data_IF_245112361674
#
_entry.id   IF_245112361674
#
_cell.length_a   1.000
_cell.length_b   1.000
_cell.length_c   1.000
_cell.angle_alpha   90.00
_cell.angle_beta   90.00
_cell.angle_gamma   90.00
#
_symmetry.space_group_name_H-M   'P 1'
#
loop_
_entity.id
_entity.type
_entity.pdbx_description
1 polymer ?
#
# COMPACT_ATOMS: atom_id res chain seq x y z
N UNK A 1 28.49 -27.35 -17.09
CA UNK A 1 27.66 -28.08 -16.15
C UNK A 1 28.23 -28.91 -15.49
N UNK A 2 29.16 -28.38 -14.18
CA UNK A 2 29.83 -28.62 -13.34
C UNK A 2 28.77 -28.13 -12.15
N UNK A 3 28.77 -29.15 -11.26
CA UNK A 3 27.46 -29.54 -9.67
C UNK A 3 28.22 -29.47 -9.10
N UNK A 4 28.58 -29.06 -7.74
CA UNK A 4 28.87 -29.68 -6.46
C UNK A 4 27.36 -29.83 -5.37
N UNK A 5 28.39 -31.10 -5.18
CA UNK A 5 26.92 -31.85 -4.69
C UNK A 5 27.32 -32.06 -2.75
N UNK A 6 27.13 -31.80 -1.80
CA UNK A 6 27.44 -32.42 -0.39
C UNK A 6 26.41 -33.33 0.06
N UNK A 7 25.97 -34.14 0.63
CA UNK A 7 24.90 -34.70 1.60
C UNK A 7 25.51 -35.23 2.77
N UNK A 8 25.05 -35.10 3.81
CA UNK A 8 25.46 -35.38 5.10
C UNK A 8 26.85 -35.85 5.70
N UNK A 9 27.54 -34.01 5.37
CA UNK A 9 28.97 -33.77 5.49
C UNK A 9 29.47 -32.59 6.29
N UNK A 10 30.44 -32.67 6.86
CA UNK A 10 30.95 -31.30 7.80
C UNK A 10 31.99 -30.86 6.57
N UNK A 11 31.95 -29.69 5.99
CA UNK A 11 32.69 -28.92 5.61
C UNK A 11 33.52 -27.92 6.57
N UNK A 12 34.16 -27.71 6.56
CA UNK A 12 35.16 -26.21 6.68
C UNK A 12 34.81 -24.89 5.79
N UNK A 13 34.80 -23.70 6.86
CA UNK A 13 34.97 -22.76 6.09
C UNK A 13 35.29 -22.36 4.59
N UNK A 14 36.97 -22.95 4.32
CA UNK A 14 37.82 -22.68 3.54
C UNK A 14 37.09 -23.77 2.40
N UNK A 15 36.58 -24.56 2.90
CA UNK A 15 35.97 -25.40 1.71
C UNK A 15 34.92 -24.96 0.97
N UNK A 16 34.21 -24.49 1.36
CA UNK A 16 33.02 -24.04 1.29
C UNK A 16 33.14 -22.64 0.36
N UNK A 17 34.49 -21.49 1.06
CA UNK A 17 34.92 -20.62 0.23
C UNK A 17 35.47 -21.08 -1.44
N UNK A 18 36.36 -22.29 -1.29
CA UNK A 18 36.87 -22.88 -2.51
C UNK A 18 35.89 -22.80 -3.55
N UNK A 19 34.83 -23.75 -3.16
CA UNK A 19 33.74 -24.39 -3.53
C UNK A 19 33.00 -22.82 -4.11
N UNK A 20 32.75 -21.81 -3.38
CA UNK A 20 31.77 -20.95 -3.95
C UNK A 20 32.64 -19.96 -4.51
N UNK A 21 34.00 -20.17 -4.71
CA UNK A 21 35.25 -19.26 -5.77
C UNK A 21 35.30 -20.28 -6.98
N UNK A 22 35.11 -21.29 -6.73
CA UNK A 22 35.30 -22.63 -8.07
C UNK A 22 34.91 -22.07 -9.55
N UNK A 23 34.83 -22.83 -10.72
CA UNK A 23 33.61 -22.53 -11.26
C UNK A 23 32.46 -23.51 -11.72
N UNK A 24 32.35 -23.36 -10.95
CA UNK A 24 30.37 -24.18 -11.14
C UNK A 24 29.48 -23.85 -11.30
N UNK A 25 28.47 -24.10 -11.80
CA UNK A 25 27.38 -23.31 -12.35
C UNK A 25 26.39 -23.28 -11.04
N UNK A 26 26.35 -24.14 -9.94
CA UNK A 26 25.35 -24.96 -9.47
C UNK A 26 26.24 -25.03 -8.35
N UNK A 27 25.80 -25.64 -6.31
CA UNK A 27 25.81 -25.47 -5.49
C UNK A 27 25.29 -26.19 -4.86
N UNK A 28 25.09 -27.48 -4.66
CA UNK A 28 23.96 -27.79 -3.80
C UNK A 28 24.67 -28.87 -2.33
N UNK A 29 24.00 -28.10 -0.98
CA UNK A 29 24.19 -29.30 0.07
C UNK A 29 23.41 -29.06 0.96
N UNK A 30 22.95 -30.30 1.00
CA UNK A 30 21.41 -30.75 2.01
C UNK A 30 22.36 -31.71 3.38
N UNK A 31 22.01 -31.34 4.02
CA UNK A 31 21.97 -31.92 5.30
C UNK A 31 23.94 -31.71 5.92
N UNK A 32 24.21 -30.75 5.54
CA UNK A 32 25.69 -30.37 5.95
C UNK A 32 25.69 -29.18 6.85
N UNK A 33 27.27 -29.51 7.79
CA UNK A 33 27.32 -28.61 8.73
C UNK A 33 28.75 -27.66 8.15
N UNK A 34 28.26 -26.53 8.30
CA UNK A 34 29.60 -26.18 7.91
C UNK A 34 29.65 -25.10 8.77
N UNK A 35 31.44 -25.48 9.50
CA UNK A 35 32.42 -24.92 10.68
C UNK A 35 33.34 -24.22 9.95
N UNK A 36 33.39 -23.10 10.73
CA UNK A 36 34.42 -21.63 11.04
C UNK A 36 33.11 -20.65 10.21
N UNK A 37 34.07 -19.63 10.31
CA UNK A 37 33.96 -18.06 10.04
C UNK A 37 33.78 -17.65 8.62
N UNK A 38 32.76 -17.89 7.71
CA UNK A 38 32.61 -17.57 6.38
C UNK A 38 32.56 -16.15 6.05
N UNK A 39 33.61 -15.62 5.79
CA UNK A 39 33.68 -14.05 5.03
C UNK A 39 33.75 -13.80 3.89
N UNK A 40 32.85 -13.77 2.91
CA UNK A 40 33.10 -13.54 1.31
C UNK A 40 33.36 -12.09 1.16
N UNK A 41 34.40 -11.58 1.75
CA UNK A 41 34.40 -10.37 1.19
C UNK A 41 35.51 -9.86 -0.46
N UNK A 42 35.65 -9.26 -1.15
CA UNK A 42 36.70 -8.87 -2.01
C UNK A 42 38.20 -8.81 -1.19
N UNK A 43 39.10 -9.18 -1.72
CA UNK A 43 40.54 -8.75 -1.26
C UNK A 43 40.60 -7.39 -1.77
N UNK A 44 40.88 -6.65 -0.62
CA UNK A 44 40.71 -5.32 -0.85
C UNK A 44 41.88 -4.67 -2.03
N UNK A 45 41.66 -4.22 -2.77
CA UNK A 45 42.78 -3.25 -3.73
C UNK A 45 42.17 -1.40 -4.07
N UNK A 46 42.75 -0.67 -3.49
CA UNK A 46 42.39 0.37 -3.00
C UNK A 46 41.59 0.79 -4.18
N UNK A 47 41.10 1.08 -5.44
CA UNK A 47 40.89 1.58 -6.52
C UNK A 47 39.49 1.35 -7.00
N UNK A 48 38.55 -0.11 -7.02
CA UNK A 48 37.34 -0.17 -7.68
C UNK A 48 36.70 -0.77 -6.82
N UNK A 49 35.58 -0.42 -6.63
CA UNK A 49 33.69 -0.68 -5.99
C UNK A 49 33.52 -1.89 -7.12
N UNK A 50 34.53 -2.96 -6.56
CA UNK A 50 33.83 -4.42 -7.36
C UNK A 50 33.38 -4.41 -6.70
N UNK A 51 31.94 -4.64 -6.76
CA UNK A 51 30.64 -5.46 -6.44
C UNK A 51 31.22 -6.92 -6.33
N UNK A 52 31.58 -7.90 -5.46
CA UNK A 52 31.28 -9.31 -5.53
C UNK A 52 29.82 -9.87 -6.38
N UNK A 53 30.25 -10.53 -7.51
CA UNK A 53 29.74 -11.20 -8.24
C UNK A 53 29.57 -12.58 -8.17
N UNK A 54 28.30 -13.17 -7.77
CA UNK A 54 28.46 -14.53 -7.42
C UNK A 54 27.14 -14.85 -8.65
N UNK A 55 27.56 -15.84 -9.66
CA UNK A 55 26.45 -15.67 -10.86
C UNK A 55 26.40 -17.43 -10.42
N UNK A 56 26.27 -18.03 -9.74
CA UNK A 56 25.90 -19.53 -9.38
C UNK A 56 24.57 -19.63 -8.78
N UNK A 57 23.76 -20.94 -8.89
CA UNK A 57 22.43 -20.98 -8.44
C UNK A 57 23.09 -21.69 -6.88
N UNK A 58 22.75 -21.14 -5.76
CA UNK A 58 23.07 -21.86 -4.18
C UNK A 58 21.80 -22.04 -3.40
N UNK A 59 21.86 -23.33 -3.01
CA UNK A 59 21.10 -24.36 -3.06
C UNK A 59 21.68 -24.99 -1.56
N UNK A 60 21.75 -24.35 -0.24
CA UNK A 60 21.75 -25.21 1.02
C UNK A 60 20.70 -25.25 1.68
N UNK A 61 19.66 -26.69 2.24
CA UNK A 61 18.64 -26.98 2.43
C UNK A 61 18.85 -27.85 3.67
N UNK A 62 18.47 -27.36 4.65
CA UNK A 62 18.83 -28.63 6.11
C UNK A 62 20.27 -28.49 6.23
N UNK A 63 20.71 -27.16 6.35
CA UNK A 63 22.50 -27.06 6.57
C UNK A 63 22.60 -26.65 8.10
N UNK A 64 23.32 -26.64 8.66
CA UNK A 64 24.40 -25.67 9.95
C UNK A 64 24.96 -25.02 9.47
N UNK A 65 25.26 -23.79 9.96
CA UNK A 65 25.86 -23.01 9.92
C UNK A 65 26.80 -22.26 11.40
N UNK A 66 27.60 -23.31 11.97
CA UNK A 66 28.12 -23.12 13.06
C UNK A 66 28.59 -21.57 13.26
N UNK A 67 29.59 -21.05 12.29
CA UNK A 67 29.66 -19.71 12.85
C UNK A 67 29.29 -18.44 11.76
N UNK A 68 29.87 -17.16 11.86
CA UNK A 68 29.41 -16.15 11.17
C UNK A 68 29.37 -16.41 9.86
N UNK A 69 28.48 -16.05 9.66
CA UNK A 69 28.52 -15.92 7.54
C UNK A 69 28.22 -14.76 7.45
N UNK A 70 29.26 -14.00 6.59
CA UNK A 70 29.33 -12.70 5.74
C UNK A 70 29.43 -12.69 4.09
N UNK A 71 28.24 -12.35 3.80
CA UNK A 71 28.01 -12.17 2.69
C UNK A 71 27.81 -10.33 2.36
N UNK A 72 28.70 -9.67 2.58
CA UNK A 72 28.36 -7.97 2.69
C UNK A 72 29.13 -7.17 1.11
N UNK A 73 27.69 -7.02 0.54
CA UNK A 73 28.02 -5.90 -0.70
C UNK A 73 28.04 -7.06 -1.84
N UNK A 74 27.97 -8.20 -1.43
CA UNK A 74 27.63 -9.10 -2.52
C UNK A 74 26.37 -9.06 -3.90
N UNK A 75 26.79 -9.30 -5.14
CA UNK A 75 25.54 -9.51 -6.19
C UNK A 75 25.56 -11.12 -6.29
N UNK A 76 24.23 -11.68 -5.86
CA UNK A 76 23.77 -12.83 -6.28
C UNK A 76 23.02 -12.66 -7.66
N UNK A 77 23.75 -13.10 -8.90
CA UNK A 77 22.50 -13.17 -9.92
C UNK A 77 21.64 -14.03 -9.70
N UNK A 78 22.11 -14.91 -9.41
CA UNK A 78 21.05 -16.33 -9.03
C UNK A 78 20.52 -16.63 -7.93
N UNK A 79 19.59 -17.51 -7.87
CA UNK A 79 18.73 -17.72 -6.75
C UNK A 79 19.46 -18.47 -5.47
N UNK A 80 19.30 -18.45 -4.68
CA UNK A 80 19.87 -18.60 -2.91
C UNK A 80 19.01 -19.15 -2.09
N UNK A 81 19.01 -20.30 -2.09
CA UNK A 81 17.90 -20.98 -1.13
C UNK A 81 18.80 -21.72 -0.20
N UNK A 82 18.53 -21.14 1.19
CA UNK A 82 18.80 -21.59 2.75
C UNK A 82 17.87 -22.50 3.70
N UNK A 83 16.66 -22.39 2.92
CA UNK A 83 15.05 -23.07 3.58
C UNK A 83 15.97 -24.26 4.47
N UNK A 84 15.12 -24.30 5.84
CA UNK A 84 15.26 -24.98 6.44
C UNK A 84 16.61 -25.14 7.18
N UNK A 85 17.39 -24.41 7.48
CA UNK A 85 18.90 -24.18 7.66
C UNK A 85 18.58 -23.40 9.05
N UNK A 86 19.87 -23.89 9.72
CA UNK A 86 20.56 -23.08 11.01
C UNK A 86 21.39 -22.44 11.25
N UNK A 87 21.37 -21.32 11.56
CA UNK A 87 22.56 -20.05 11.89
C UNK A 87 22.49 -19.94 13.18
N UNK A 88 23.47 -20.63 13.84
CA UNK A 88 23.99 -19.87 14.95
C UNK A 88 24.60 -19.34 15.47
N UNK A 89 25.30 -18.34 14.60
CA UNK A 89 25.65 -16.95 14.56
C UNK A 89 25.25 -15.92 13.86
N UNK A 90 25.72 -14.83 14.23
CA UNK A 90 25.73 -13.36 13.07
C UNK A 90 25.40 -13.80 11.58
N UNK A 91 24.11 -13.49 11.07
CA UNK A 91 24.73 -13.77 9.46
C UNK A 91 24.45 -11.82 8.73
N UNK A 92 25.23 -12.11 8.20
CA UNK A 92 25.33 -10.57 7.31
C UNK A 92 25.33 -10.26 5.89
N UNK A 93 23.96 -10.14 5.62
CA UNK A 93 23.86 -9.28 4.29
C UNK A 93 23.69 -8.16 3.88
N UNK A 94 24.38 -7.01 4.80
CA UNK A 94 24.11 -6.05 4.43
C UNK A 94 24.89 -5.22 3.07
N UNK A 95 24.21 -4.55 2.84
CA UNK A 95 24.29 -4.10 1.34
C UNK A 95 24.08 -4.79 0.31
N UNK A 96 24.01 -6.45 0.23
CA UNK A 96 23.89 -7.54 -0.99
C UNK A 96 22.91 -7.32 -1.23
N UNK A 97 23.08 -7.69 -2.78
CA UNK A 97 21.84 -7.71 -3.98
C UNK A 97 21.42 -9.43 -4.08
N UNK A 98 20.34 -9.41 -4.27
CA UNK A 98 19.61 -10.76 -4.66
C UNK A 98 18.73 -10.68 -5.68
N UNK A 99 19.09 -11.08 -7.30
CA UNK A 99 19.04 -10.43 -8.44
C UNK A 99 17.60 -11.51 -8.52
N UNK A 100 17.85 -12.36 -8.18
CA UNK A 100 16.61 -13.59 -8.41
C UNK A 100 15.87 -13.87 -7.18
N UNK A 101 15.07 -14.91 -6.73
CA UNK A 101 14.28 -15.38 -5.92
C UNK A 101 14.94 -15.97 -4.62
N UNK A 102 14.97 -15.77 -3.65
CA UNK A 102 16.01 -16.44 -2.60
C UNK A 102 14.70 -16.61 -1.36
N UNK A 103 15.16 -17.84 -0.63
CA UNK A 103 14.06 -18.45 0.63
C UNK A 103 14.99 -18.63 1.52
N UNK A 104 14.34 -18.37 2.65
CA UNK A 104 15.21 -18.68 4.26
C UNK A 104 13.88 -19.24 4.76
N UNK A 105 12.69 -20.11 4.15
CA UNK A 105 11.80 -20.64 4.73
C UNK A 105 12.05 -21.77 5.63
N UNK A 106 11.53 -21.89 6.63
CA UNK A 106 11.92 -22.68 7.71
C UNK A 106 13.02 -22.56 8.57
N UNK A 107 13.75 -21.81 8.09
CA UNK A 107 14.92 -21.74 8.71
C UNK A 107 14.90 -20.60 10.21
N UNK A 108 16.66 -21.21 10.65
CA UNK A 108 16.38 -20.35 12.31
C UNK A 108 17.60 -19.76 12.50
N UNK A 109 17.10 -18.81 12.23
CA UNK A 109 18.35 -17.60 13.18
C UNK A 109 18.87 -17.57 14.30
N UNK A 110 19.36 -17.95 15.34
CA UNK A 110 20.54 -18.54 16.37
C UNK A 110 21.01 -16.74 17.04
N UNK A 111 21.91 -16.56 16.22
CA UNK A 111 22.28 -15.53 16.05
C UNK A 111 21.95 -14.33 15.44
N UNK A 112 22.05 -12.97 15.47
CA UNK A 112 21.67 -11.61 14.59
C UNK A 112 21.18 -12.40 13.47
N UNK A 113 20.11 -11.46 12.58
CA UNK A 113 20.01 -11.56 10.99
C UNK A 113 20.12 -10.18 10.70
N UNK A 114 20.89 -9.52 10.08
CA UNK A 114 21.66 -8.61 9.29
C UNK A 114 21.52 -8.11 7.83
N UNK A 115 20.50 -7.49 7.68
CA UNK A 115 19.75 -7.41 5.97
C UNK A 115 20.18 -5.87 5.52
N UNK A 116 20.73 -4.99 6.62
CA UNK A 116 20.89 -3.50 6.10
C UNK A 116 20.97 -3.03 5.11
N UNK A 117 20.27 -2.55 4.42
CA UNK A 117 20.71 -1.58 3.03
C UNK A 117 20.85 -3.11 1.78
N UNK A 118 19.96 -4.20 2.42
CA UNK A 118 19.54 -5.04 1.44
C UNK A 118 18.95 -4.64 0.32
N UNK A 119 18.92 -5.12 -1.16
CA UNK A 119 17.81 -5.19 -2.03
C UNK A 119 17.65 -6.45 -2.66
N UNK A 120 16.27 -6.91 -2.19
CA UNK A 120 16.00 -8.00 -2.76
C UNK A 120 14.94 -7.80 -4.11
N UNK A 121 15.80 -8.21 -5.43
CA UNK A 121 14.96 -7.76 -7.08
C UNK A 121 14.19 -9.19 -7.06
N UNK A 122 14.33 -10.26 -6.48
CA UNK A 122 13.51 -10.84 -6.38
C UNK A 122 12.66 -11.63 -5.30
N UNK A 123 11.84 -12.33 -5.16
CA UNK A 123 10.47 -12.71 -4.05
C UNK A 123 11.79 -13.39 -3.08
N UNK A 124 11.32 -12.52 -1.39
CA UNK A 124 12.27 -12.84 -0.70
C UNK A 124 11.39 -13.63 0.36
N UNK A 125 11.66 -14.86 0.46
CA UNK A 125 10.66 -15.59 1.34
C UNK A 125 12.06 -15.86 2.61
N UNK A 126 10.81 -15.73 3.82
CA UNK A 126 11.29 -15.99 4.88
C UNK A 126 9.93 -16.71 6.02
N UNK A 127 9.25 -17.31 5.17
CA UNK A 127 8.01 -18.05 6.05
C UNK A 127 7.99 -18.82 7.17
N UNK A 128 8.17 -19.20 8.30
CA UNK A 128 7.86 -20.01 9.28
C UNK A 128 9.57 -19.63 9.66
N UNK A 129 10.29 -18.73 9.31
CA UNK A 129 11.56 -18.83 10.19
C UNK A 129 11.77 -17.94 11.66
N UNK A 130 12.50 -18.71 12.15
CA UNK A 130 12.62 -18.05 13.71
C UNK A 130 14.00 -16.96 13.25
N UNK A 131 13.88 -15.62 13.73
CA UNK A 131 14.59 -15.07 14.22
C UNK A 131 14.93 -15.02 16.08
N UNK A 132 15.77 -15.67 16.17
CA UNK A 132 15.82 -15.78 17.96
C UNK A 132 16.68 -14.65 18.48
N UNK A 133 17.23 -14.00 17.71
CA UNK A 133 18.10 -12.13 18.24
C UNK A 133 17.26 -11.34 16.97
N UNK A 134 17.75 -10.36 17.31
CA UNK A 134 17.94 -9.12 16.52
C UNK A 134 17.61 -9.24 15.03
N UNK A 135 16.49 -8.74 14.51
CA UNK A 135 16.34 -9.32 12.58
C UNK A 135 16.07 -7.55 12.49
N UNK A 136 17.81 -7.28 11.59
CA UNK A 136 17.80 -5.58 11.17
C UNK A 136 17.57 -5.64 9.52
N UNK A 137 16.57 -5.25 9.00
CA UNK A 137 15.99 -4.95 8.09
C UNK A 137 15.88 -3.90 7.63
N UNK A 138 16.46 -2.73 8.29
CA UNK A 138 16.36 -1.40 7.97
C UNK A 138 17.29 -0.87 6.59
N UNK A 139 16.51 -0.23 5.88
CA UNK A 139 16.65 0.38 4.63
C UNK A 139 16.90 -0.31 3.94
N UNK A 140 16.00 -2.12 3.97
CA UNK A 140 16.11 -2.69 2.98
C UNK A 140 15.23 -2.06 1.45
N UNK A 141 15.24 -2.66 0.48
CA UNK A 141 14.32 -2.58 -0.64
C UNK A 141 13.51 -4.19 -1.32
N UNK A 142 12.21 -4.01 -0.96
CA UNK A 142 12.08 -5.51 -1.44
C UNK A 142 11.35 -5.24 -2.88
N UNK A 143 11.53 -5.20 -3.88
CA UNK A 143 10.99 -4.87 -5.39
C UNK A 143 9.86 -5.71 -5.67
N UNK A 144 10.17 -7.21 -5.46
CA UNK A 144 9.17 -8.16 -5.53
C UNK A 144 8.35 -8.76 -4.16
N UNK A 145 7.36 -9.41 -3.93
CA UNK A 145 6.63 -10.31 -2.70
C UNK A 145 7.41 -10.61 -1.72
N UNK A 146 7.60 -10.07 -0.25
CA UNK A 146 8.04 -10.41 0.72
C UNK A 146 7.41 -11.07 1.47
N UNK A 147 7.51 -11.95 1.65
CA UNK A 147 6.53 -13.22 2.25
C UNK A 147 7.18 -13.63 3.93
N UNK A 148 6.64 -13.34 4.83
CA UNK A 148 7.29 -13.65 6.36
C UNK A 148 5.85 -14.36 6.96
N UNK A 149 5.38 -14.96 6.18
CA UNK A 149 3.76 -15.52 6.79
C UNK A 149 4.53 -16.67 8.00
N UNK A 150 3.68 -16.51 8.95
CA UNK A 150 4.15 -17.03 10.24
C UNK A 150 5.71 -16.97 10.96
N UNK A 151 5.93 -16.18 10.55
CA UNK A 151 7.55 -15.68 11.20
C UNK A 151 7.78 -15.34 12.41
N UNK A 152 8.25 -15.62 13.28
CA UNK A 152 8.32 -15.40 14.63
C UNK A 152 10.33 -14.94 14.74
N UNK A 153 9.87 -13.02 15.29
CA UNK A 153 10.38 -12.66 15.70
C UNK A 153 10.81 -12.50 17.46
N UNK A 154 11.70 -13.09 17.75
CA UNK A 154 11.80 -13.41 19.47
C UNK A 154 12.42 -12.08 20.18
N UNK A 155 13.07 -11.27 19.53
CA UNK A 155 13.86 -9.97 20.06
C UNK A 155 13.33 -8.93 18.98
N UNK A 156 13.74 -7.49 19.18
CA UNK A 156 13.84 -6.36 18.31
C UNK A 156 13.48 -6.92 17.11
N UNK A 157 12.65 -6.47 16.00
CA UNK A 157 12.92 -6.33 14.25
C UNK A 157 12.56 -4.95 14.19
N UNK A 158 13.75 -4.72 13.32
CA UNK A 158 14.11 -3.31 12.48
C UNK A 158 13.40 -3.19 10.85
N UNK A 159 12.75 -2.78 10.77
CA UNK A 159 12.00 -1.86 9.48
C UNK A 159 12.11 -0.81 8.93
N UNK A 160 12.92 0.15 9.79
CA UNK A 160 13.02 1.66 9.47
C UNK A 160 13.38 1.92 8.34
N UNK A 161 12.90 2.68 7.56
CA UNK A 161 13.13 3.39 5.80
C UNK A 161 12.96 1.82 4.74
N UNK A 162 12.14 0.79 4.91
CA UNK A 162 12.36 -0.37 4.09
C UNK A 162 11.25 -0.23 2.80
N UNK A 163 11.62 -0.47 2.10
CA UNK A 163 10.87 0.17 0.99
C UNK A 163 9.90 -1.00 0.41
N UNK A 164 8.49 -1.30 0.53
CA UNK A 164 8.24 -2.85 0.00
C UNK A 164 7.49 -1.82 -1.76
N UNK A 165 7.71 -2.77 -2.42
CA UNK A 165 7.05 -2.22 -3.56
C UNK A 165 5.97 -2.96 -4.12
N UNK A 166 6.05 -4.39 -3.71
CA UNK A 166 5.28 -5.61 -4.24
C UNK A 166 4.55 -5.94 -2.88
N UNK A 167 3.66 -6.84 -2.70
CA UNK A 167 2.89 -7.68 -1.63
C UNK A 167 3.88 -7.84 -0.55
N UNK A 168 3.57 -7.48 1.08
CA UNK A 168 4.30 -7.87 2.20
C UNK A 168 3.06 -8.56 2.83
N UNK A 169 3.47 -10.08 3.40
CA UNK A 169 2.63 -11.39 3.48
C UNK A 169 3.46 -11.17 5.13
N UNK A 170 2.10 -11.05 6.43
CA UNK A 170 3.03 -11.18 7.66
C UNK A 170 2.13 -11.69 8.42
N UNK A 171 0.97 -12.47 7.94
CA UNK A 171 0.38 -13.57 8.12
C UNK A 171 0.25 -14.51 8.95
N UNK A 172 -0.19 -14.37 10.32
CA UNK A 172 0.15 -15.41 11.71
C UNK A 172 1.74 -15.44 11.88
N UNK A 173 2.48 -13.88 11.79
CA UNK A 173 4.00 -13.66 12.34
C UNK A 173 3.27 -13.12 13.58
N UNK A 174 4.61 -13.47 14.87
CA UNK A 174 4.71 -12.97 15.75
C UNK A 174 5.89 -12.31 16.11
N UNK A 175 5.40 -11.04 16.99
CA UNK A 175 6.46 -10.47 17.09
C UNK A 175 6.59 -10.07 19.18
N UNK A 176 7.63 -11.16 19.55
CA UNK A 176 7.54 -10.97 20.82
C UNK A 176 8.30 -9.79 21.55
N UNK A 177 8.52 -9.13 20.50
CA UNK A 177 9.48 -7.69 21.26
C UNK A 177 9.16 -6.58 20.05
N UNK A 178 9.70 -5.27 19.98
CA UNK A 178 9.38 -3.91 19.67
C UNK A 178 9.25 -4.36 18.07
N UNK A 179 8.66 -4.11 17.15
CA UNK A 179 8.72 -4.43 15.63
C UNK A 179 8.65 -2.54 15.27
N UNK A 180 9.61 -2.14 14.58
CA UNK A 180 9.92 -0.49 14.51
C UNK A 180 9.54 -0.61 12.73
N UNK A 181 8.54 0.19 12.24
CA UNK A 181 8.19 0.44 10.53
C UNK A 181 8.69 1.75 10.40
N UNK A 182 9.51 2.50 11.46
CA UNK A 182 9.67 3.83 11.25
C UNK A 182 10.59 4.48 9.82
N UNK A 183 9.64 5.52 8.71
CA UNK A 183 9.92 6.15 7.85
C UNK A 183 10.13 4.67 6.70
N UNK A 184 8.92 3.72 7.05
CA UNK A 184 9.04 2.50 5.37
C UNK A 184 8.26 3.47 5.13
N UNK A 185 7.98 2.53 3.73
CA UNK A 185 6.94 2.71 2.30
C UNK A 185 6.54 1.25 2.10
N UNK A 186 4.84 1.23 1.81
CA UNK A 186 4.63 -0.01 1.13
C UNK A 186 3.51 0.61 0.44
N UNK A 187 3.94 -0.08 -0.87
CA UNK A 187 3.35 -0.15 -2.64
C UNK A 187 2.05 -0.18 -2.64
N UNK A 188 2.09 -1.55 -2.36
CA UNK A 188 1.08 -2.50 -2.25
C UNK A 188 0.27 -3.17 -1.44
N UNK A 189 -0.39 -4.49 -1.28
CA UNK A 189 -1.35 -5.24 -0.39
C UNK A 189 0.00 -5.22 0.61
N UNK A 190 -0.83 -4.94 2.34
CA UNK A 190 0.17 -5.21 3.47
C UNK A 190 -0.80 -6.17 4.35
N UNK A 191 -0.53 -7.51 4.22
CA UNK A 191 -1.49 -7.94 5.19
C UNK A 191 -0.73 -8.73 7.02
N UNK A 192 -1.37 -7.96 7.69
CA UNK A 192 -1.15 -8.74 8.62
C UNK A 192 -2.15 -9.21 9.87
N UNK A 193 -2.73 -10.25 9.13
CA UNK A 193 -3.79 -11.07 9.65
C UNK A 193 -3.02 -11.87 10.46
N UNK A 194 -3.75 -12.20 11.44
CA UNK A 194 -3.48 -12.98 12.84
C UNK A 194 -2.09 -12.36 13.16
N UNK A 195 -1.32 -11.67 13.05
CA UNK A 195 -0.28 -11.43 13.21
C UNK A 195 -0.47 -10.65 14.29
N UNK A 196 0.67 -11.26 15.48
CA UNK A 196 0.75 -10.84 16.63
C UNK A 196 1.75 -9.92 17.26
N UNK A 197 1.82 -9.45 17.97
CA UNK A 197 2.50 -7.88 18.57
C UNK A 197 2.57 -8.19 20.05
N UNK A 198 3.87 -8.71 20.60
CA UNK A 198 3.63 -8.73 22.28
C UNK A 198 3.92 -7.21 22.88
N UNK A 199 4.46 -6.45 22.39
CA UNK A 199 4.91 -5.55 22.90
C UNK A 199 4.27 -4.38 21.34
N UNK A 200 3.97 -2.99 21.65
CA UNK A 200 4.04 -1.78 21.00
C UNK A 200 4.12 -2.14 19.38
N UNK A 201 3.95 -1.53 18.62
CA UNK A 201 4.71 -1.48 17.02
C UNK A 201 5.02 0.27 16.54
N UNK A 202 5.83 0.46 16.40
CA UNK A 202 6.58 1.95 16.21
C UNK A 202 6.23 1.63 14.65
N UNK A 203 5.11 2.98 14.42
CA UNK A 203 5.31 3.27 13.28
C UNK A 203 4.94 4.97 12.91
N UNK A 204 6.03 5.63 12.86
CA UNK A 204 6.63 7.07 12.57
C UNK A 204 6.65 7.04 11.10
N UNK A 205 6.47 8.36 11.00
CA UNK A 205 6.10 8.90 9.85
C UNK A 205 6.15 7.77 7.93
N UNK A 206 5.43 6.56 8.34
CA UNK A 206 4.85 5.88 7.17
C UNK A 206 4.24 6.43 6.60
N UNK A 207 4.51 5.86 4.98
CA UNK A 207 4.16 6.05 3.96
C UNK A 207 3.18 5.00 3.13
N UNK A 208 1.44 5.11 3.29
CA UNK A 208 1.13 4.59 2.38
C UNK A 208 0.73 4.86 1.16
N UNK A 209 0.37 4.24 0.28
CA UNK A 209 0.05 4.92 -1.17
C UNK A 209 -1.88 4.71 -1.08
N UNK A 210 -2.44 5.49 -0.84
CA UNK A 210 -4.02 5.83 -0.40
C UNK A 210 -4.94 5.90 -1.72
N UNK A 211 -5.15 4.52 -2.19
CA UNK A 211 -6.41 4.57 -2.82
C UNK A 211 -7.01 5.50 -3.38
N UNK A 212 -7.11 6.46 -4.16
CA UNK A 212 -8.23 7.50 -4.43
C UNK A 212 -8.02 7.58 -6.25
N UNK A 213 -9.12 7.83 -6.78
CA UNK A 213 -9.75 8.19 -8.01
C UNK A 213 -8.67 8.54 -8.89
N UNK A 214 -7.95 9.86 -8.71
CA UNK A 214 -7.04 10.71 -9.07
C UNK A 214 -5.74 9.69 -9.32
N UNK A 215 -5.09 9.07 -8.79
CA UNK A 215 -4.45 8.09 -9.11
C UNK A 215 -4.21 6.81 -9.69
N UNK A 216 -5.60 6.07 -9.89
CA UNK A 216 -6.53 5.41 -10.39
C UNK A 216 -6.21 6.04 -11.94
N UNK A 217 -6.66 7.06 -12.32
CA UNK A 217 -6.79 8.26 -13.26
C UNK A 217 -5.33 8.22 -13.70
N UNK A 218 -4.94 8.47 -12.97
CA UNK A 218 -3.31 8.95 -13.50
C UNK A 218 -2.60 7.10 -13.77
N UNK A 219 -2.47 6.20 -13.20
CA UNK A 219 -1.96 4.92 -13.48
C UNK A 219 -2.25 4.48 -14.91
N UNK A 220 -3.94 4.36 -15.00
CA UNK A 220 -4.29 4.13 -16.45
C UNK A 220 -3.50 5.24 -17.72
N UNK A 221 -3.04 6.51 -17.44
CA UNK A 221 -2.46 7.63 -18.18
C UNK A 221 -1.19 6.97 -18.25
N UNK A 222 -0.75 6.31 -17.29
CA UNK A 222 0.84 6.44 -17.35
C UNK A 222 1.32 4.97 -17.28
N UNK A 223 0.49 3.75 -17.85
CA UNK A 223 0.60 2.45 -18.05
C UNK A 223 1.45 1.67 -16.71
N UNK A 224 0.69 1.81 -15.80
CA UNK A 224 1.48 1.58 -14.27
C UNK A 224 0.42 0.93 -13.81
N UNK A 225 0.51 -0.85 -13.62
CA UNK A 225 -0.50 -2.19 -12.67
C UNK A 225 -0.09 -1.43 -11.00
N UNK A 226 -0.90 -0.28 -11.03
CA UNK A 226 -0.64 0.07 -9.10
C UNK A 226 -2.47 -1.03 -8.91
N UNK A 227 -2.01 -1.67 -7.96
CA UNK A 227 -3.39 -2.28 -7.22
C UNK A 227 -2.99 -1.60 -5.61
N UNK A 228 -4.45 -1.09 -5.49
CA UNK A 228 -4.06 -0.67 -3.54
C UNK A 228 -3.88 -1.22 -2.83
N UNK A 229 -3.34 -0.66 -1.75
CA UNK A 229 -2.63 -0.75 -0.54
C UNK A 229 -4.19 -1.29 0.60
N UNK A 230 -4.50 -2.50 0.51
CA UNK A 230 -4.93 -3.31 1.39
C UNK A 230 -4.49 -3.53 2.48
N UNK A 231 -4.82 -2.93 3.54
CA UNK A 231 -4.48 -3.08 5.42
C UNK A 231 -5.36 -4.12 6.02
N UNK A 232 -4.78 -5.49 6.73
CA UNK A 232 -5.09 -6.02 7.53
C UNK A 232 -4.71 -6.02 8.98
N UNK A 233 -5.22 -5.82 10.21
CA UNK A 233 -4.48 -5.83 11.61
C UNK A 233 -5.96 -6.30 11.93
N UNK A 234 -6.37 -7.36 12.36
CA UNK A 234 -7.23 -8.38 13.39
C UNK A 234 -6.69 -9.00 14.62
N UNK A 235 -5.70 -7.63 15.29
CA UNK A 235 -5.73 -7.78 16.97
C UNK A 235 -6.52 -7.03 17.79
N UNK A 236 -6.88 -8.09 18.63
CA UNK A 236 -7.54 -7.51 20.00
C UNK A 236 -6.79 -6.55 20.25
N UNK A 237 -5.55 -6.07 20.11
CA UNK A 237 -4.35 -5.41 20.85
C UNK A 237 -4.18 -3.96 19.90
N UNK A 238 -5.55 -3.22 19.03
CA UNK A 238 -4.81 -2.00 18.58
C UNK A 238 -4.75 -0.90 19.32
N UNK A 239 -4.71 -1.46 20.84
CA UNK A 239 -4.11 -0.55 22.17
C UNK A 239 -2.59 -0.46 21.96
N UNK A 240 -1.68 -1.06 21.91
CA UNK A 240 -0.34 -1.27 21.45
C UNK A 240 0.26 -0.47 20.65
N UNK A 241 -0.93 0.31 19.74
CA UNK A 241 0.12 1.21 18.49
C UNK A 241 -0.30 2.10 19.18
N UNK A 242 0.81 2.89 18.72
CA UNK A 242 1.66 4.37 19.52
C UNK A 242 0.87 5.25 18.47
N UNK A 243 0.88 4.73 17.55
CA UNK A 243 0.18 6.13 16.49
C UNK A 243 -1.13 6.60 16.72
N UNK A 244 -1.99 7.28 16.95
CA UNK A 244 -3.54 7.45 16.65
C UNK A 244 -4.03 7.69 15.31
N UNK A 245 -3.21 8.40 14.24
CA UNK A 245 -3.21 8.12 12.84
C UNK A 245 -3.38 6.82 12.22
N UNK A 246 -2.17 6.02 12.18
CA UNK A 246 -2.39 4.61 12.01
C UNK A 246 -3.45 3.75 12.73
N UNK A 247 -3.57 3.66 14.09
CA UNK A 247 -5.01 3.35 14.40
C UNK A 247 -6.16 3.57 13.74
N UNK A 248 -6.58 5.23 13.86
CA UNK A 248 -7.83 5.14 12.57
C UNK A 248 -7.73 5.11 11.03
N UNK A 249 -6.55 4.85 10.61
CA UNK A 249 -6.29 4.34 9.13
C UNK A 249 -6.63 2.70 9.05
N UNK A 250 -6.09 1.80 10.59
CA UNK A 250 -6.41 0.36 10.23
C UNK A 250 -7.75 0.43 10.37
N UNK A 251 -9.40 1.29 11.39
CA UNK A 251 -10.18 1.08 11.66
C UNK A 251 -11.06 1.57 10.38
N UNK A 252 -10.86 2.58 9.73
CA UNK A 252 -11.50 3.22 8.59
C UNK A 252 -11.40 1.73 7.61
N UNK A 253 -9.92 1.54 7.25
CA UNK A 253 -10.25 0.38 6.59
C UNK A 253 -10.60 -1.00 6.56
N UNK A 254 -11.15 -0.97 7.71
CA UNK A 254 -12.02 -2.33 8.46
C UNK A 254 -13.36 -2.12 7.65
N UNK A 255 -13.78 -1.04 8.28
CA UNK A 255 -14.85 -0.79 8.07
C UNK A 255 -15.36 0.14 6.85
N UNK A 256 -14.03 0.29 5.56
CA UNK A 256 -14.60 0.02 4.48
C UNK A 256 -15.00 -1.35 3.71
N UNK A 257 -14.34 -2.48 4.35
CA UNK A 257 -14.27 -3.75 3.98
C UNK A 257 -15.37 -4.29 3.94
N UNK A 258 -16.19 -4.42 5.50
CA UNK A 258 -17.49 -4.64 6.31
C UNK A 258 -18.45 -4.36 5.43
N UNK A 259 -18.47 -3.00 5.40
CA UNK A 259 -19.38 -2.07 4.17
C UNK A 259 -19.24 -2.32 2.54
N UNK A 260 -18.09 -2.87 2.21
CA UNK A 260 -18.23 -3.84 0.98
C UNK A 260 -18.97 -4.61 0.61
N UNK A 261 -18.85 -5.85 1.86
CA UNK A 261 -19.21 -6.92 1.86
C UNK A 261 -20.37 -7.02 1.60
N UNK A 262 -20.97 -6.49 2.92
CA UNK A 262 -22.55 -6.20 2.83
C UNK A 262 -23.26 -5.23 1.91
N UNK A 263 -22.76 -4.29 1.72
CA UNK A 263 -23.25 -3.18 0.43
C UNK A 263 -22.53 -3.19 -0.58
N UNK A 264 -22.05 -3.82 -1.78
CA UNK A 264 -20.91 -3.30 -2.76
C UNK A 264 -21.66 -2.66 -3.39
N UNK A 265 -23.19 -1.97 -3.90
CA UNK A 265 -23.61 -1.40 -4.88
C UNK A 265 -23.07 0.05 -4.03
N UNK A 266 -23.56 0.20 -2.74
CA UNK A 266 -23.04 1.23 -1.74
C UNK A 266 -21.58 1.91 -2.10
N UNK A 267 -21.27 1.15 -1.93
CA UNK A 267 -19.43 0.66 -1.70
C UNK A 267 -18.78 1.92 -3.36
N UNK A 268 -19.12 1.04 -4.30
CA UNK A 268 -19.00 1.98 -5.58
C UNK A 268 -19.53 3.15 -5.77
N UNK A 269 -20.73 3.44 -4.94
CA UNK A 269 -21.45 4.93 -5.40
C UNK A 269 -20.45 6.08 -4.39
N UNK A 270 -20.06 5.25 -3.18
CA UNK A 270 -19.19 6.37 -2.52
C UNK A 270 -18.40 6.25 -2.41
N UNK A 271 -17.49 5.28 -3.29
CA UNK A 271 -15.77 5.32 -3.92
C UNK A 271 -15.99 6.80 -4.76
N UNK A 272 -17.09 6.23 -5.64
CA UNK A 272 -17.12 7.02 -7.17
C UNK A 272 -17.10 8.57 -6.66
N UNK A 273 -18.17 9.07 -5.81
CA UNK A 273 -18.25 10.00 -5.30
C UNK A 273 -17.33 11.03 -4.47
N UNK A 274 -16.70 10.23 -3.73
CA UNK A 274 -15.63 10.84 -2.21
C UNK A 274 -14.60 10.13 -2.20
N UNK A 275 -14.29 8.87 -2.77
CA UNK A 275 -13.17 7.95 -2.77
C UNK A 275 -13.08 7.68 -1.04
N UNK A 276 -14.41 6.95 -0.41
CA UNK A 276 -14.75 6.43 0.46
C UNK A 276 -14.62 7.68 2.04
N UNK A 277 -14.90 9.16 1.33
CA UNK A 277 -14.77 10.59 1.99
C UNK A 277 -13.40 10.98 2.39
N UNK A 278 -12.53 10.29 1.22
CA UNK A 278 -10.65 10.34 1.57
C UNK A 278 -10.67 11.86 0.15
N UNK A 279 -11.11 12.33 -0.63
CA UNK A 279 -11.39 13.11 -1.51
C UNK A 279 -12.19 14.33 -1.45
N UNK A 280 -12.08 15.47 -0.97
CA UNK A 280 -12.57 16.73 -1.10
C UNK A 280 -12.79 17.17 -2.63
N UNK A 281 -11.90 16.75 -3.19
CA UNK A 281 -11.66 17.33 -4.91
C UNK A 281 -12.52 16.76 -5.59
N UNK A 282 -12.72 15.60 -5.42
CA UNK A 282 -13.52 14.82 -6.23
C UNK A 282 -14.91 15.17 -5.99
N UNK A 283 -15.16 15.27 -4.58
CA UNK A 283 -16.57 16.19 -4.19
C UNK A 283 -17.01 17.23 -4.28
N UNK A 284 -16.50 18.29 -4.47
CA UNK A 284 -16.32 19.69 -5.37
C UNK A 284 -16.82 19.50 -6.72
N UNK A 285 -15.93 18.45 -7.31
CA UNK A 285 -16.11 18.28 -9.05
C UNK A 285 -17.30 17.51 -9.00
N UNK A 286 -18.33 16.51 -8.34
CA UNK A 286 -19.73 16.24 -8.27
C UNK A 286 -20.40 17.32 -8.28
N UNK A 287 -20.34 17.99 -6.65
CA UNK A 287 -21.13 18.94 -6.63
C UNK A 287 -21.40 20.02 -7.83
N UNK A 288 -20.13 20.45 -8.51
CA UNK A 288 -20.13 21.56 -9.67
C UNK A 288 -20.80 20.18 -11.06
N UNK A 289 -20.50 19.16 -11.15
CA UNK A 289 -21.29 18.70 -12.08
C UNK A 289 -22.82 18.28 -12.28
N UNK A 290 -22.96 18.31 -11.17
CA UNK A 290 -24.69 18.22 -10.16
C UNK A 290 -25.08 19.61 -10.98
N UNK A 291 -24.48 20.80 -10.18
CA UNK A 291 -25.00 21.81 -10.63
C UNK A 291 -25.01 22.43 -12.29
N UNK A 292 -24.54 22.35 -12.78
CA UNK A 292 -24.35 22.13 -14.28
C UNK A 292 -25.33 21.17 -15.09
N UNK A 293 -25.07 20.38 -14.38
CA UNK A 293 -26.69 19.44 -15.07
C UNK A 293 -27.55 19.70 -14.95
N UNK A 294 -28.04 20.47 -13.01
CA UNK A 294 -29.20 21.10 -13.31
C UNK A 294 -29.17 22.52 -13.80
N UNK A 295 -28.23 23.18 -14.26
CA UNK A 295 -28.47 24.54 -14.81
C UNK A 295 -28.79 24.28 -16.24
N UNK A 296 -28.61 23.27 -16.96
CA UNK A 296 -29.17 22.87 -18.48
C UNK A 296 -30.56 22.48 -18.47
N UNK A 297 -30.58 21.60 -17.33
CA UNK A 297 -32.19 21.34 -17.14
C UNK A 297 -33.49 22.64 -16.69
N UNK A 298 -32.85 23.40 -16.48
CA UNK A 298 -33.33 25.16 -16.05
C UNK A 298 -33.23 25.75 -17.39
N UNK A 299 -32.55 25.07 -18.12
CA UNK A 299 -33.06 26.16 -19.43
C UNK A 299 -34.37 25.57 -20.32
N UNK A 300 -34.71 26.60 -20.61
CA UNK A 300 -35.86 26.29 -21.40
C UNK A 300 -35.94 25.57 -22.92
N UNK A 301 -36.86 24.59 -22.68
CA UNK A 301 -36.92 23.58 -23.35
C UNK A 301 -36.47 23.93 -24.78
N UNK A 302 -35.70 23.01 -25.72
CA UNK A 302 -35.74 23.22 -27.06
C UNK A 302 -37.15 23.68 -28.01
N UNK A 303 -36.54 24.71 -28.90
CA UNK A 303 -38.20 25.44 -29.46
C UNK A 303 -38.57 24.21 -30.76
N UNK A 304 -37.89 22.92 -30.59
CA UNK A 304 -38.10 22.09 -31.63
C UNK A 304 -39.02 20.99 -31.21
N UNK A 305 -39.37 20.90 -29.44
CA UNK A 305 -40.58 20.17 -28.97
C UNK A 305 -42.20 20.39 -29.44
N UNK A 306 -42.85 19.62 -29.29
CA UNK A 306 -44.08 19.98 -29.70
C UNK A 306 -44.88 20.64 -28.24
N UNK A 307 -45.88 21.51 -29.19
CA UNK A 307 -46.35 22.77 -27.90
C UNK A 307 -47.19 22.16 -26.68
N UNK A 308 -47.34 20.40 -27.18
CA UNK A 308 -48.09 19.52 -25.92
C UNK A 308 -47.06 19.23 -24.90
N UNK A 309 -46.07 19.12 -24.89
CA UNK A 309 -44.75 18.97 -24.31
C UNK A 309 -43.98 19.77 -23.72
N UNK A 310 -44.38 21.25 -24.42
CA UNK A 310 -43.54 22.58 -23.80
C UNK A 310 -44.28 22.70 -22.93
N UNK A 311 -45.89 23.21 -22.74
CA UNK A 311 -46.10 22.73 -21.14
C UNK A 311 -45.82 22.27 -19.89
N UNK A 312 -45.53 20.96 -20.12
CA UNK A 312 -44.44 20.01 -19.27
C UNK A 312 -43.20 20.52 -18.94
N UNK A 313 -42.92 20.95 -19.75
CA UNK A 313 -41.19 21.30 -19.42
C UNK A 313 -40.99 22.32 -18.15
N UNK A 314 -40.15 22.33 -18.01
CA UNK A 314 -39.82 23.34 -16.30
C UNK A 314 -39.91 24.79 -16.79
N UNK A 315 -40.79 25.88 -16.44
CA UNK A 315 -40.52 27.25 -16.37
C UNK A 315 -40.22 27.85 -15.27
N UNK A 316 -39.09 29.26 -15.71
CA UNK A 316 -39.23 29.87 -14.81
C UNK A 316 -38.74 31.38 -15.19
N UNK A 317 -38.92 32.41 -14.40
CA UNK A 317 -38.60 33.62 -14.94
C UNK A 317 -37.99 34.04 -13.78
N UNK A 318 -37.33 35.62 -14.26
CA UNK A 318 -36.80 36.34 -13.53
C UNK A 318 -37.71 37.28 -13.15
N UNK A 319 -37.45 37.91 -11.66
CA UNK A 319 -38.59 39.04 -10.86
C UNK A 319 -37.98 39.94 -10.87
N UNK A 320 -36.46 40.24 -10.44
CA UNK A 320 -35.70 41.55 -10.21
C UNK A 320 -34.74 41.43 -11.47
N UNK A 321 -34.67 42.62 -11.57
CA UNK A 321 -33.04 42.96 -12.67
C UNK A 321 -33.83 43.58 -14.25
N UNK A 322 -32.43 44.01 -14.72
CA UNK A 322 -32.94 43.91 -16.08
C UNK A 322 -33.33 42.47 -16.79
N UNK A 323 -34.55 42.56 -17.77
CA UNK A 323 -35.10 41.64 -18.47
C UNK A 323 -35.97 40.85 -17.39
N UNK A 324 -37.40 41.68 -16.79
CA UNK A 324 -37.86 41.14 -16.41
C UNK A 324 -38.99 40.33 -17.08
N UNK A 325 -39.47 39.02 -16.77
CA UNK A 325 -39.93 38.13 -17.55
C UNK A 325 -39.29 37.40 -19.22
N UNK A 326 -37.92 37.67 -19.20
CA UNK A 326 -36.83 36.71 -20.26
C UNK A 326 -37.17 35.41 -19.38
N UNK A 327 -36.90 34.68 -21.03
CA UNK A 327 -36.35 33.16 -19.84
C UNK A 327 -34.66 33.26 -19.67
N UNK A 328 -34.77 32.41 -18.84
CA UNK A 328 -32.93 31.78 -18.36
C UNK A 328 -32.32 31.50 -19.32
N UNK A 329 -31.12 32.57 -19.34
CA UNK A 329 -29.87 32.24 -20.01
C UNK A 329 -29.16 31.43 -19.21
N UNK A 330 -28.15 30.57 -20.06
CA UNK A 330 -27.52 29.66 -19.05
C UNK A 330 -26.55 29.68 -17.67
N UNK A 331 -25.80 31.24 -17.72
CA UNK A 331 -25.53 31.51 -16.84
C UNK A 331 -26.22 32.52 -15.67
N UNK A 332 -27.49 32.84 -16.02
CA UNK A 332 -28.40 32.74 -15.01
C UNK A 332 -29.15 31.63 -14.36
N UNK A 333 -29.19 30.41 -15.31
CA UNK A 333 -29.61 29.20 -14.82
C UNK A 333 -28.50 28.58 -13.97
N UNK A 334 -27.89 28.87 -13.95
CA UNK A 334 -26.30 28.11 -13.74
C UNK A 334 -26.03 28.91 -11.88
N UNK A 335 -25.77 29.76 -12.16
CA UNK A 335 -26.34 30.93 -11.15
C UNK A 335 -27.65 30.68 -10.25
N UNK A 336 -28.48 30.19 -10.54
CA UNK A 336 -29.79 30.22 -10.24
C UNK A 336 -30.07 28.49 -9.26
N UNK A 337 -28.89 27.44 -10.23
CA UNK A 337 -28.63 26.06 -9.77
C UNK A 337 -27.74 26.02 -8.43
N UNK A 338 -26.71 27.13 -8.39
CA UNK A 338 -26.30 27.28 -7.62
C UNK A 338 -26.34 27.50 -6.03
N UNK A 339 -27.57 28.78 -6.35
CA UNK A 339 -27.73 29.16 -5.54
C UNK A 339 -28.98 28.48 -4.62
N UNK A 340 -29.71 27.91 -5.33
CA UNK A 340 -30.33 26.45 -4.99
C UNK A 340 -30.02 25.03 -4.38
N UNK A 341 -28.99 24.73 -4.80
CA UNK A 341 -27.92 23.53 -4.64
C UNK A 341 -27.32 23.90 -3.37
N UNK A 342 -26.86 25.05 -2.60
CA UNK A 342 -26.34 26.05 -1.80
C UNK A 342 -27.57 26.06 -0.90
N UNK A 343 -29.12 26.43 -1.25
CA UNK A 343 -29.96 26.77 -0.17
C UNK A 343 -29.74 27.88 -0.13
N UNK A 344 -29.08 29.02 -0.43
CA UNK A 344 -29.28 30.09 0.01
C UNK A 344 -30.47 31.18 -0.46
N UNK A 345 -30.85 30.72 -1.72
CA UNK A 345 -32.01 31.07 -2.46
C UNK A 345 -32.08 32.63 -1.91
N UNK A 346 -32.02 34.03 -2.78
CA UNK A 346 -31.89 34.93 -2.63
C UNK A 346 -33.54 35.74 -3.39
N UNK A 347 -33.99 34.70 -4.40
CA UNK A 347 -35.72 34.84 -4.41
C UNK A 347 -35.70 35.57 -5.67
N UNK A 348 -35.05 35.87 -6.65
CA UNK A 348 -34.77 36.74 -8.00
C UNK A 348 -35.22 35.97 -8.79
N UNK A 349 -35.50 34.55 -8.96
CA UNK A 349 -36.15 33.73 -9.76
C UNK A 349 -36.56 32.90 -9.43
N UNK A 350 -37.87 33.02 -9.93
CA UNK A 350 -38.65 31.87 -9.59
C UNK A 350 -39.69 30.92 -10.32
N UNK A 351 -39.86 29.53 -9.79
CA UNK A 351 -40.69 28.26 -10.44
C UNK A 351 -42.59 28.50 -11.06
N UNK A 352 -42.74 28.70 -11.96
CA UNK A 352 -43.55 29.24 -12.70
C UNK A 352 -44.93 28.03 -12.37
N UNK A 353 -43.98 26.55 -12.60
CA UNK A 353 -45.05 25.62 -13.42
C UNK A 353 -44.58 24.17 -12.12
N UNK A 354 -45.54 23.42 -11.74
CA UNK A 354 -45.60 22.09 -11.30
C UNK A 354 -44.27 21.39 -11.46
N UNK A 355 -43.83 21.01 -13.02
CA UNK A 355 -42.52 20.69 -13.08
C UNK A 355 -41.47 21.33 -12.51
N UNK A 356 -40.79 22.36 -12.74
CA UNK A 356 -40.37 23.34 -12.31
C UNK A 356 -39.86 23.41 -10.73
N UNK A 357 -41.17 23.41 -9.69
CA UNK A 357 -41.19 23.12 -8.65
C UNK A 357 -40.62 21.89 -8.07
N UNK A 358 -40.79 20.92 -8.51
CA UNK A 358 -40.41 19.47 -8.22
C UNK A 358 -39.08 19.65 -8.62
N UNK A 359 -38.55 19.84 -10.07
CA UNK A 359 -37.19 20.37 -10.70
C UNK A 359 -36.16 21.04 -9.02
N UNK A 360 -36.99 21.98 -8.88
CA UNK A 360 -36.10 22.80 -7.56
C UNK A 360 -35.97 22.07 -6.46
N UNK A 361 -36.94 21.68 -5.93
CA UNK A 361 -37.78 20.62 -5.01
C UNK A 361 -36.48 19.47 -4.75
N UNK A 362 -35.55 18.97 -5.86
CA UNK A 362 -35.11 17.67 -5.89
C UNK A 362 -33.43 18.03 -5.86
N UNK A 363 -33.22 19.24 -6.79
CA UNK A 363 -32.15 20.07 -6.56
C UNK A 363 -31.94 20.48 -4.93
N UNK A 364 -32.48 20.96 -4.18
CA UNK A 364 -32.18 21.31 -2.77
C UNK A 364 -32.14 19.76 -2.09
N UNK A 365 -32.73 18.82 -2.25
CA UNK A 365 -32.59 17.52 -1.38
C UNK A 365 -31.15 17.09 -1.81
N UNK A 366 -30.71 17.01 -2.77
CA UNK A 366 -28.91 16.88 -3.58
C UNK A 366 -28.09 17.89 -2.78
N UNK A 367 -28.88 19.06 -2.98
CA UNK A 367 -27.53 20.25 -2.01
C UNK A 367 -27.32 19.24 -0.51
N UNK A 368 -28.77 19.49 0.16
CA UNK A 368 -28.41 18.67 1.57
C UNK A 368 -27.51 17.41 1.50
N UNK A 369 -27.92 16.56 1.01
CA UNK A 369 -26.69 15.38 0.79
C UNK A 369 -25.57 15.36 0.71
N UNK A 370 -25.08 16.95 -0.73
CA UNK A 370 -23.55 16.88 -0.56
C UNK A 370 -23.04 17.94 0.43
N UNK A 371 -24.13 18.81 1.26
CA UNK A 371 -23.40 19.36 2.21
C UNK A 371 -23.40 18.94 3.25
N UNK A 372 -23.92 17.59 3.72
CA UNK A 372 -24.08 16.44 4.90
C UNK A 372 -22.43 16.16 4.41
N UNK A 373 -22.21 15.34 3.68
CA UNK A 373 -20.72 14.75 3.42
C UNK A 373 -19.91 15.33 3.35
N UNK A 374 -19.94 16.67 2.32
CA UNK A 374 -18.95 18.03 2.82
C UNK A 374 -18.41 18.46 3.67
N UNK A 375 -19.35 18.48 5.24
CA UNK A 375 -18.92 18.59 6.50
C UNK A 375 -18.20 17.43 7.23
N UNK A 376 -18.62 15.82 6.66
CA UNK A 376 -17.91 14.62 7.14
C UNK A 376 -16.78 14.63 6.37
N UNK A 377 -16.64 14.79 5.22
CA UNK A 377 -15.03 14.90 5.11
C UNK A 377 -14.24 16.18 5.55
N UNK A 378 -14.81 17.37 5.47
CA UNK A 378 -14.03 18.34 5.99
C UNK A 378 -14.10 17.84 7.83
N UNK A 379 -14.52 17.44 8.55
CA UNK A 379 -14.49 16.89 10.06
C UNK A 379 -13.56 15.89 9.98
N UNK A 380 -13.67 14.61 9.19
CA UNK A 380 -12.39 14.01 9.36
C UNK A 380 -11.50 14.11 8.73
N UNK A 381 -10.58 15.05 8.02
CA UNK A 381 -9.45 15.97 7.36
C UNK A 381 -8.92 16.81 8.71
N UNK A 382 -10.25 17.71 9.00
CA UNK A 382 -9.44 18.24 10.64
C UNK A 382 -8.90 17.64 11.52
N UNK A 383 -10.26 16.53 11.96
CA UNK A 383 -9.46 15.31 13.25
C UNK A 383 -8.38 14.68 12.71
N UNK A 384 -7.77 14.58 11.69
CA UNK A 384 -6.64 13.66 10.88
C UNK A 384 -5.47 14.97 11.11
N UNK A 385 -5.71 16.03 11.75
CA UNK A 385 -4.60 16.96 11.84
C UNK A 385 -4.28 17.21 13.11
N UNK A 386 -5.63 17.34 14.17
CA UNK A 386 -5.42 17.46 15.38
C UNK A 386 -4.62 15.93 15.70
#
# INVERSE_FOLDING_TARGET
MQVYHGTEQTLDADTFLSILRADYESIFLTNCIIEGTIVFSAKFTAESEEQLIVDKEIVCIQCEFKNVLKFEKTFFQKEVFFGNSVFQDAVHFGETVFQNACDFGESVFEGPALFRGTVFNGTARFSKTRFQRVADFNDVQFSENAVFRGAIFQDASHFSRTFFRKKLDFVQAQFSDTAVFNKSTFREETDFTTARFAVAASYQNVSFNSDTIWQWVRCKVTDQPEQPTEFYLDSEDINGVLNPFFKRYVADQQFIRAFKEKHPFWALVWRWSSDYGRSLALWALWSLLIALSFSLLYMSGPSWLPEGLQGAMPQFHQVTGENVHEPLTFWKSFYFSIVTFTTLGFGDVVADNTSARILVTLEVIFGYVMLGGLISIFANKLASRS
#
